data_IF_650336851873
#
_entry.id   IF_650336851873
#
_cell.length_a   1.000
_cell.length_b   1.000
_cell.length_c   1.000
_cell.angle_alpha   90.00
_cell.angle_beta   90.00
_cell.angle_gamma   90.00
#
_symmetry.space_group_name_H-M   'P 1'
#
loop_
_entity.id
_entity.type
_entity.pdbx_description
1 polymer ?
#
# COMPACT_ATOMS: atom_id res chain seq x y z
N UNK A 1 -3.56 7.06 24.05
CA UNK A 1 -4.01 7.20 23.72
C UNK A 1 -3.59 7.02 22.16
N UNK A 2 -2.69 7.88 21.82
CA UNK A 2 -1.84 8.31 21.01
C UNK A 2 -1.40 7.23 20.32
N UNK A 3 -0.61 6.46 20.97
CA UNK A 3 0.01 5.33 20.34
C UNK A 3 -1.43 4.42 19.36
N UNK A 4 -2.38 4.22 20.03
CA UNK A 4 -3.78 3.37 19.19
C UNK A 4 -3.71 3.93 18.20
N UNK A 5 -4.19 5.64 18.26
CA UNK A 5 -4.31 5.95 17.09
C UNK A 5 -3.29 6.10 15.73
N UNK A 6 -1.45 6.11 16.22
CA UNK A 6 -0.83 6.19 15.26
C UNK A 6 -0.97 4.72 14.55
N UNK A 7 -1.45 3.36 15.23
CA UNK A 7 -1.45 2.34 14.85
C UNK A 7 -2.45 2.52 13.62
N UNK A 8 -3.73 2.33 14.13
CA UNK A 8 -5.31 2.39 13.72
C UNK A 8 -5.56 2.97 12.87
N UNK A 9 -5.47 4.41 13.04
CA UNK A 9 -5.92 5.59 11.98
C UNK A 9 -5.29 5.78 10.44
N UNK A 10 -4.12 5.35 10.01
CA UNK A 10 -3.33 5.62 9.02
C UNK A 10 -3.88 3.86 7.91
N UNK A 11 -3.77 2.77 8.76
CA UNK A 11 -4.36 1.84 7.73
C UNK A 11 -5.71 2.00 7.79
N UNK A 12 -6.82 2.41 8.36
CA UNK A 12 -8.18 2.35 8.34
C UNK A 12 -8.35 3.70 7.39
N UNK A 13 -7.60 4.94 7.52
CA UNK A 13 -7.75 5.67 6.12
C UNK A 13 -7.62 4.96 4.54
N UNK A 14 -6.05 4.53 4.58
CA UNK A 14 -6.15 4.35 4.04
C UNK A 14 -6.51 3.01 2.85
N UNK A 15 -7.29 2.29 4.16
CA UNK A 15 -8.12 1.28 3.48
C UNK A 15 -9.69 1.36 2.96
N UNK A 16 -10.19 2.70 3.86
CA UNK A 16 -11.42 3.44 3.31
C UNK A 16 -11.05 3.91 2.22
N UNK A 17 -10.10 4.72 1.69
CA UNK A 17 -10.11 5.15 0.44
C UNK A 17 -10.23 4.13 -0.90
N UNK A 18 -8.83 3.30 -0.87
CA UNK A 18 -9.19 2.05 -1.50
C UNK A 18 -10.57 1.27 -1.34
N UNK A 19 -11.42 0.91 -0.17
CA UNK A 19 -12.58 0.65 -0.37
C UNK A 19 -13.64 1.55 -1.18
N UNK A 20 -13.74 2.54 -1.02
CA UNK A 20 -14.53 3.66 -1.86
C UNK A 20 -14.01 3.74 -3.32
N UNK A 21 -12.90 3.83 -3.93
CA UNK A 21 -12.50 3.93 -4.66
C UNK A 21 -12.89 2.20 -5.86
N UNK A 22 -12.66 1.07 -5.39
CA UNK A 22 -13.29 -0.55 -5.58
C UNK A 22 -14.91 -0.08 -5.42
N UNK A 23 -15.49 0.19 -4.39
CA UNK A 23 -16.94 0.06 -4.70
C UNK A 23 -17.71 0.82 -5.21
N UNK A 24 -17.43 1.92 -5.78
CA UNK A 24 -17.74 2.69 -6.36
C UNK A 24 -17.75 2.53 -7.85
N UNK A 25 -16.19 2.02 -8.09
CA UNK A 25 -16.25 1.58 -9.62
C UNK A 25 -16.82 0.93 -10.42
N UNK A 26 -16.86 1.13 -11.50
CA UNK A 26 -17.92 0.55 -12.93
C UNK A 26 -17.85 -0.92 -12.51
N UNK A 27 -16.77 -1.67 -12.40
CA UNK A 27 -16.32 -3.41 -12.38
C UNK A 27 -16.62 -4.36 -10.48
N UNK A 28 -17.25 -3.17 -10.03
CA UNK A 28 -17.41 -3.84 -9.13
C UNK A 28 -18.13 -4.67 -8.97
N UNK A 29 -19.36 -5.02 -9.47
CA UNK A 29 -19.84 -6.05 -9.25
C UNK A 29 -20.02 -7.29 -10.16
N UNK A 30 -18.98 -7.44 -11.09
CA UNK A 30 -18.24 -8.18 -11.96
C UNK A 30 -16.86 -8.70 -11.38
N UNK A 31 -16.54 -8.38 -10.17
CA UNK A 31 -15.60 -8.84 -9.46
C UNK A 31 -15.47 -10.13 -9.03
N UNK A 32 -14.78 -10.96 -9.69
CA UNK A 32 -14.75 -12.58 -9.49
C UNK A 32 -13.43 -13.16 -8.65
N UNK A 33 -13.78 -14.16 -7.86
CA UNK A 33 -12.17 -15.03 -7.32
C UNK A 33 -11.36 -15.17 -8.76
N UNK A 34 -11.84 -15.83 -9.43
CA UNK A 34 -11.19 -16.29 -10.52
C UNK A 34 -10.42 -15.30 -11.26
N UNK A 35 -10.66 -13.62 -11.12
CA UNK A 35 -9.92 -13.09 -11.78
C UNK A 35 -8.62 -12.38 -10.66
N UNK A 36 -8.32 -12.76 -9.66
CA UNK A 36 -7.38 -12.55 -8.66
C UNK A 36 -6.29 -13.81 -9.76
N UNK A 37 -4.96 -12.46 -9.56
CA UNK A 37 -3.72 -13.35 -9.96
C UNK A 37 -3.62 -13.28 -11.66
N UNK A 38 -4.19 -12.47 -12.19
CA UNK A 38 -4.80 -12.13 -13.89
C UNK A 38 -3.72 -10.96 -14.24
N UNK A 39 -3.30 -10.68 -13.04
CA UNK A 39 -2.69 -9.25 -13.92
C UNK A 39 -3.31 -7.79 -13.95
N UNK A 40 -4.59 -7.80 -14.00
CA UNK A 40 -5.26 -7.14 -14.79
C UNK A 40 -5.81 -6.31 -13.52
N UNK A 41 -6.50 -5.25 -13.46
CA UNK A 41 -6.92 -4.01 -13.00
C UNK A 41 -8.37 -5.00 -11.38
N UNK A 42 -8.88 -4.98 -12.87
CA UNK A 42 -9.59 -6.15 -12.06
C UNK A 42 -9.40 -7.32 -11.02
N UNK A 43 -8.14 -8.09 -11.44
CA UNK A 43 -7.49 -8.85 -10.74
C UNK A 43 -7.34 -8.30 -9.24
N UNK A 44 -6.69 -7.34 -8.82
CA UNK A 44 -6.34 -6.16 -7.68
C UNK A 44 -7.54 -5.99 -7.18
N UNK A 45 -8.60 -5.45 -7.63
CA UNK A 45 -9.18 -5.19 -7.00
C UNK A 45 -10.84 -6.23 -6.52
N UNK A 46 -10.58 -7.33 -7.58
CA UNK A 46 -10.93 -8.78 -6.94
C UNK A 46 -10.17 -9.25 -5.63
N UNK A 47 -8.71 -9.13 -5.91
CA UNK A 47 -7.71 -9.51 -4.40
C UNK A 47 -8.23 -8.40 -3.31
N UNK A 48 -8.23 -6.98 -3.98
CA UNK A 48 -8.63 -6.57 -2.37
C UNK A 48 -10.60 -6.88 -1.84
N UNK A 49 -10.96 -6.66 -2.18
CA UNK A 49 -12.50 -7.11 -1.77
C UNK A 49 -12.73 -8.24 -1.09
N UNK A 50 -11.85 -9.98 -1.52
CA UNK A 50 -11.83 -10.76 -0.88
C UNK A 50 -10.73 -10.78 0.26
N UNK A 51 -9.85 -10.47 -0.35
CA UNK A 51 -9.03 -10.59 0.91
C UNK A 51 -8.90 -8.94 1.77
N UNK A 52 -9.82 -8.34 1.73
CA UNK A 52 -9.54 -7.00 2.85
C UNK A 52 -9.28 -7.46 4.20
N UNK A 53 -10.01 -8.49 4.81
CA UNK A 53 -9.91 -8.25 6.36
C UNK A 53 -8.63 -8.53 6.91
N UNK A 54 -8.21 -9.98 6.01
CA UNK A 54 -6.52 -10.19 5.72
C UNK A 54 -5.60 -8.99 5.67
N UNK A 55 -5.77 -8.25 4.77
CA UNK A 55 -5.00 -7.17 4.58
C UNK A 55 -4.84 -5.87 5.33
N UNK A 56 -6.39 -5.82 5.90
CA UNK A 56 -6.22 -5.13 6.96
C UNK A 56 -5.43 -5.03 8.17
N UNK A 57 -5.52 -6.52 8.71
CA UNK A 57 -4.77 -7.11 9.63
C UNK A 57 -3.27 -6.97 9.71
N UNK A 58 -2.76 -7.28 8.82
CA UNK A 58 -1.52 -6.99 8.15
C UNK A 58 -1.28 -5.57 8.17
N UNK A 59 -1.96 -4.88 7.38
CA UNK A 59 -1.41 -3.62 7.37
C UNK A 59 -1.37 -2.68 9.24
N UNK A 60 -2.19 -3.37 10.02
CA UNK A 60 -2.36 -3.23 11.69
C UNK A 60 -1.09 -3.61 12.04
N UNK A 61 -0.52 -4.48 11.82
CA UNK A 61 0.43 -5.78 12.77
C UNK A 61 1.72 -4.37 11.81
N UNK A 62 2.07 -4.67 10.45
CA UNK A 62 3.14 -3.73 10.12
C UNK A 62 2.97 -2.01 10.62
N UNK A 63 2.07 -1.47 10.76
CA UNK A 63 2.03 -0.36 11.34
C UNK A 63 2.26 -0.19 12.89
N UNK A 64 1.97 -1.33 14.11
CA UNK A 64 2.12 -1.72 15.43
C UNK A 64 3.51 -1.98 15.25
N UNK A 65 4.42 -3.19 14.57
CA UNK A 65 5.27 -3.49 14.98
C UNK A 65 6.80 -2.75 14.10
N UNK A 66 6.36 -2.20 12.79
CA UNK A 66 7.41 -1.40 11.79
C UNK A 66 7.49 0.06 11.96
N UNK A 67 6.47 0.30 11.70
CA UNK A 67 6.24 1.67 11.66
C UNK A 67 6.40 2.53 12.47
N UNK A 68 5.32 2.44 13.52
CA UNK A 68 5.61 3.09 14.52
C UNK A 68 6.76 3.26 15.56
N UNK A 69 7.30 2.17 15.67
CA UNK A 69 8.77 2.15 16.13
C UNK A 69 9.71 3.04 15.33
N UNK A 70 9.71 2.86 14.17
CA UNK A 70 10.73 3.42 13.25
C UNK A 70 10.29 5.45 13.45
N UNK A 71 9.14 5.51 13.02
CA UNK A 71 8.16 6.75 13.31
C UNK A 71 9.02 7.63 14.23
N UNK A 72 8.60 7.32 15.28
CA UNK A 72 9.30 7.48 16.76
C UNK A 72 10.71 7.35 16.79
N UNK A 73 11.56 6.91 16.69
CA UNK A 73 12.76 7.22 16.46
C UNK A 73 13.66 7.97 15.01
N UNK A 74 12.87 8.41 14.22
CA UNK A 74 12.75 9.47 13.02
C UNK A 74 12.60 11.03 13.69
N UNK A 75 11.16 10.51 14.44
CA UNK A 75 11.07 12.35 15.04
C UNK A 75 12.22 13.12 16.04
N UNK A 76 13.20 12.23 16.67
CA UNK A 76 13.95 12.59 17.58
C UNK A 76 14.96 13.04 16.78
N UNK A 77 15.07 12.83 15.35
CA UNK A 77 16.43 13.14 14.12
C UNK A 77 16.03 14.86 13.99
N UNK A 78 17.25 15.22 13.08
CA UNK A 78 17.52 16.86 12.12
C UNK A 78 16.77 16.22 11.38
N UNK A 79 16.25 17.25 10.38
CA UNK A 79 15.23 17.26 9.42
C UNK A 79 15.92 16.50 8.30
N UNK A 80 17.36 16.79 8.26
CA UNK A 80 17.72 16.44 6.82
C UNK A 80 17.74 14.50 7.31
N UNK A 81 17.94 13.72 8.26
CA UNK A 81 17.99 12.60 8.68
C UNK A 81 16.17 12.26 8.16
N UNK A 82 15.36 12.52 8.63
CA UNK A 82 14.07 12.81 8.47
C UNK A 82 14.02 12.77 6.92
N UNK A 83 14.30 13.58 6.02
CA UNK A 83 14.25 13.35 4.42
C UNK A 83 14.75 12.23 3.93
N UNK A 84 15.90 11.60 4.10
CA UNK A 84 16.37 10.50 4.03
C UNK A 84 15.84 8.96 4.82
N UNK A 85 15.01 9.47 5.68
CA UNK A 85 14.23 8.01 6.03
C UNK A 85 12.95 8.42 5.08
N UNK A 86 12.41 8.94 5.10
CA UNK A 86 11.46 9.30 3.52
C UNK A 86 11.80 8.44 2.56
N UNK A 87 13.20 9.06 1.95
CA UNK A 87 13.65 8.78 0.78
C UNK A 87 14.15 7.37 0.83
N UNK A 88 14.31 6.51 1.74
CA UNK A 88 14.67 5.28 1.66
C UNK A 88 13.28 4.34 1.65
N UNK A 89 12.15 5.31 2.29
CA UNK A 89 11.11 4.14 2.60
C UNK A 89 10.31 4.54 1.24
N UNK A 90 10.42 5.42 0.37
CA UNK A 90 10.23 5.21 -0.88
C UNK A 90 10.82 4.30 -2.06
N UNK A 91 12.21 4.18 -2.00
CA UNK A 91 13.18 3.79 -2.60
C UNK A 91 12.93 1.99 -2.30
N UNK A 92 12.26 1.54 -0.96
CA UNK A 92 11.86 0.04 -0.37
C UNK A 92 10.52 -0.24 -0.89
N UNK A 93 9.61 0.81 -1.20
CA UNK A 93 8.41 0.44 -1.99
C UNK A 93 8.59 0.46 -3.40
N UNK A 94 9.87 1.00 -4.21
CA UNK A 94 9.81 0.99 -5.34
C UNK A 94 10.47 -0.65 -5.20
N UNK A 95 11.42 -1.13 -5.03
CA UNK A 95 11.96 -2.32 -4.59
C UNK A 95 10.50 -3.46 -4.30
N UNK A 96 10.07 -3.37 -3.30
CA UNK A 96 9.04 -4.48 -3.23
C UNK A 96 8.24 -4.76 -4.48
N UNK A 97 7.49 -3.42 -5.54
CA UNK A 97 6.46 -3.01 -6.12
C UNK A 97 7.01 -3.83 -7.13
N UNK A 98 8.16 -3.93 -7.95
CA UNK A 98 9.25 -4.57 -8.65
C UNK A 98 9.46 -6.13 -8.08
N UNK A 99 9.62 -6.65 -6.91
CA UNK A 99 9.94 -8.06 -6.36
C UNK A 99 8.29 -8.50 -6.74
N UNK A 100 7.23 -7.43 -6.30
CA UNK A 100 5.50 -8.36 -6.63
C UNK A 100 5.58 -8.31 -8.27
N UNK A 101 5.71 -7.07 -9.13
CA UNK A 101 5.20 -7.19 -10.37
C UNK A 101 6.25 -8.55 -11.13
N UNK A 102 7.07 -8.95 -10.54
CA UNK A 102 7.93 -10.06 -11.05
C UNK A 102 6.97 -11.18 -11.41
N UNK A 103 6.52 -12.16 -10.31
CA UNK A 103 5.75 -13.42 -10.35
C UNK A 103 4.36 -13.24 -10.90
N UNK A 104 3.94 -11.93 -11.31
CA UNK A 104 2.58 -11.46 -11.62
C UNK A 104 2.98 -10.93 -13.17
N UNK A 105 3.96 -11.04 -13.69
CA UNK A 105 4.54 -10.71 -15.19
C UNK A 105 4.21 -11.68 -16.06
N UNK A 106 2.92 -11.18 -17.09
CA UNK A 106 2.97 -12.40 -18.10
C UNK A 106 3.65 -12.33 -18.80
N UNK A 107 4.77 -13.74 -19.09
CA UNK A 107 5.83 -13.53 -20.22
C UNK A 107 5.86 -13.28 -21.52
N UNK A 108 4.00 -13.35 -21.90
CA UNK A 108 3.78 -13.50 -23.50
C UNK A 108 3.41 -12.45 -23.67
N UNK A 109 2.76 -11.34 -23.09
CA UNK A 109 2.52 -10.10 -23.18
C UNK A 109 4.13 -9.22 -23.40
N UNK A 110 4.75 -9.63 -22.50
CA UNK A 110 6.23 -9.16 -22.79
C UNK A 110 6.26 -8.20 -21.66
N UNK A 111 7.65 -7.51 -21.74
CA UNK A 111 7.82 -6.43 -20.78
C UNK A 111 7.14 -5.11 -20.89
N UNK A 112 6.71 -4.29 -21.39
CA UNK A 112 5.14 -3.74 -21.58
C UNK A 112 4.26 -4.29 -20.48
N UNK A 113 3.64 -5.46 -20.05
CA UNK A 113 2.56 -5.77 -19.42
C UNK A 113 3.40 -5.72 -17.71
N UNK A 114 4.87 -6.22 -17.47
CA UNK A 114 5.90 -5.75 -16.40
C UNK A 114 5.96 -4.50 -16.14
N UNK A 115 6.31 -3.38 -16.81
CA UNK A 115 6.18 -1.99 -16.74
C UNK A 115 4.52 -1.46 -15.90
N UNK A 116 3.55 -1.84 -16.76
CA UNK A 116 2.41 -1.60 -15.87
C UNK A 116 2.37 -1.74 -14.86
N UNK A 117 2.23 -3.31 -14.31
CA UNK A 117 2.02 -4.11 -13.47
C UNK A 117 2.86 -2.96 -12.28
N UNK A 118 4.68 -2.85 -12.97
CA UNK A 118 5.64 -1.87 -11.82
C UNK A 118 4.85 -1.15 -11.24
N UNK A 119 4.23 0.33 -12.61
CA UNK A 119 3.50 1.35 -12.37
C UNK A 119 2.40 1.28 -11.46
N UNK A 120 1.65 0.38 -11.40
CA UNK A 120 0.12 0.36 -10.73
C UNK A 120 0.86 0.14 -9.43
N UNK A 121 1.71 -1.23 -9.14
CA UNK A 121 2.16 -1.26 -7.27
C UNK A 121 2.24 0.09 -6.89
N UNK A 122 3.46 0.45 -7.87
CA UNK A 122 4.39 1.60 -7.18
C UNK A 122 3.17 2.66 -7.00
N UNK A 123 2.64 3.02 -7.37
CA UNK A 123 1.88 4.22 -7.40
C UNK A 123 0.69 3.70 -6.15
N UNK A 124 -0.12 2.99 -6.10
CA UNK A 124 -0.65 1.92 -5.06
C UNK A 124 0.16 2.55 -3.71
N UNK A 125 1.47 2.02 -3.76
CA UNK A 125 2.26 1.62 -2.56
C UNK A 125 2.37 3.29 -1.96
N UNK A 126 2.83 4.28 -3.08
CA UNK A 126 3.43 5.46 -3.07
C UNK A 126 1.76 6.35 -2.25
N UNK A 127 0.61 6.14 -2.99
CA UNK A 127 -0.16 7.32 -2.82
C UNK A 127 -0.53 5.97 -0.76
N UNK A 128 -0.68 4.83 -0.54
CA UNK A 128 -0.92 4.53 0.79
C UNK A 128 0.16 5.47 1.75
N UNK A 129 1.31 5.16 1.68
CA UNK A 129 2.57 5.53 2.25
C UNK A 129 2.39 6.98 2.72
N UNK A 130 2.35 7.68 1.48
CA UNK A 130 2.09 9.03 1.54
C UNK A 130 1.07 9.47 2.36
N UNK A 131 -0.42 8.79 2.25
CA UNK A 131 -1.42 8.91 3.11
C UNK A 131 -1.04 8.56 4.97
N UNK A 132 -0.02 7.47 4.59
CA UNK A 132 0.30 7.30 6.45
C UNK A 132 0.75 8.12 6.98
N UNK A 133 2.27 8.97 6.23
CA UNK A 133 2.85 9.49 6.44
C UNK A 133 2.39 11.16 6.94
N UNK A 134 1.38 11.42 6.04
CA UNK A 134 0.46 12.64 6.13
C UNK A 134 -0.30 12.79 7.93
N UNK A 135 -0.82 11.52 7.98
CA UNK A 135 -2.16 10.92 9.22
C UNK A 135 -0.90 10.97 10.55
N UNK A 136 -0.02 10.31 10.46
CA UNK A 136 0.98 9.93 11.09
C UNK A 136 1.92 11.51 12.14
N UNK A 137 1.71 12.54 10.71
CA UNK A 137 2.22 13.81 10.86
C UNK A 137 1.62 14.77 11.40
N UNK A 138 -0.29 14.58 11.41
CA UNK A 138 -1.11 15.22 11.62
C UNK A 138 -1.17 14.84 13.44
N UNK A 139 -0.86 13.79 13.78
CA UNK A 139 -1.75 12.93 15.00
C UNK A 139 -0.48 13.45 15.79
N UNK A 140 0.83 14.35 15.65
CA UNK A 140 2.01 14.49 17.06
C UNK A 140 1.51 15.51 17.17
#
# INVERSE_FOLDING_TARGET
MKKLLKVLLPPFIGFCLYFIAIRYSSHYFDLTIGQIGTGSLQGFMAYYRYALPLLFIVAVLTQLLIIVPIWNKVLLKPASARFWAIFSFVFVCLIMAAALSYPIWDKVTGVHHLLKIFLFMSAVQLVYWTINFITLIVIE
#
